data_IF_947295363104
#
_entry.id   IF_947295363104
#
_cell.length_a   1.000
_cell.length_b   1.000
_cell.length_c   1.000
_cell.angle_alpha   90.00
_cell.angle_beta   90.00
_cell.angle_gamma   90.00
#
_symmetry.space_group_name_H-M   'P 1'
#
loop_
_entity.id
_entity.type
_entity.pdbx_description
1 polymer ?
#
# COMPACT_ATOMS: atom_id res chain seq x y z
N UNK A 1 12.54 13.24 21.87
CA UNK A 1 11.23 12.82 22.12
C UNK A 1 11.04 11.67 20.75
N UNK A 2 11.31 10.32 21.46
CA UNK A 2 11.16 9.26 20.32
C UNK A 2 9.59 8.92 20.79
N UNK A 3 8.93 9.44 19.44
CA UNK A 3 7.35 8.95 19.43
C UNK A 3 7.60 7.29 18.67
N UNK A 4 7.19 6.70 20.20
CA UNK A 4 7.14 5.47 19.31
C UNK A 4 5.76 5.11 18.76
N UNK A 5 6.35 5.34 17.05
CA UNK A 5 5.04 4.75 16.01
C UNK A 5 4.58 3.58 16.05
N UNK A 6 3.76 3.06 16.21
CA UNK A 6 3.30 1.47 16.98
C UNK A 6 2.71 1.37 15.12
N UNK A 7 3.91 0.72 14.30
CA UNK A 7 3.72 -0.04 13.20
C UNK A 7 4.81 -0.97 13.06
N UNK A 8 4.74 -2.44 12.58
CA UNK A 8 4.99 -3.18 12.30
C UNK A 8 5.68 -3.29 11.16
N UNK A 9 6.89 -4.40 11.28
CA UNK A 9 7.60 -4.80 10.39
C UNK A 9 7.50 -5.55 9.21
N UNK A 10 7.47 -5.49 7.68
CA UNK A 10 6.81 -6.65 6.91
C UNK A 10 8.11 -6.68 5.90
N UNK A 11 8.76 -8.21 5.50
CA UNK A 11 9.97 -8.27 5.12
C UNK A 11 9.67 -8.85 4.06
N UNK A 12 9.73 -8.83 2.71
CA UNK A 12 9.45 -10.02 1.53
C UNK A 12 11.15 -9.95 0.81
N UNK A 13 11.63 -10.55 -0.20
CA UNK A 13 12.29 -10.47 -1.21
C UNK A 13 11.48 -9.96 -2.57
N UNK A 14 12.22 -9.49 -3.32
CA UNK A 14 11.60 -8.51 -4.38
C UNK A 14 12.83 -8.98 -5.48
N UNK A 15 12.44 -9.54 -6.75
CA UNK A 15 13.91 -8.93 -7.71
C UNK A 15 14.41 -7.99 -7.75
N UNK A 16 16.03 -7.45 -8.42
CA UNK A 16 16.77 -6.70 -7.65
C UNK A 16 16.25 -5.13 -8.85
N UNK A 17 15.92 -5.83 -10.01
CA UNK A 17 14.99 -4.62 -10.64
C UNK A 17 13.87 -4.02 -10.11
N UNK A 18 13.25 -4.48 -9.52
CA UNK A 18 12.27 -4.05 -8.66
C UNK A 18 12.48 -3.09 -7.58
N UNK A 19 13.38 -3.50 -6.99
CA UNK A 19 14.11 -2.90 -6.10
C UNK A 19 14.55 -1.19 -6.28
N UNK A 20 15.36 -1.51 -7.70
CA UNK A 20 16.30 -0.36 -8.45
C UNK A 20 14.91 0.36 -8.85
N UNK A 21 13.75 0.27 -9.63
CA UNK A 21 13.02 1.17 -9.81
C UNK A 21 12.09 1.91 -8.68
N UNK A 22 11.82 1.43 -7.27
CA UNK A 22 11.42 1.86 -6.42
C UNK A 22 12.24 2.58 -5.20
N UNK A 23 13.65 2.30 -6.01
CA UNK A 23 14.44 3.28 -4.97
C UNK A 23 15.11 5.10 -6.16
N UNK A 24 14.65 4.91 -7.34
CA UNK A 24 14.96 5.83 -8.77
C UNK A 24 13.42 6.60 -8.17
N UNK A 25 12.36 5.92 -8.12
CA UNK A 25 11.11 6.24 -8.16
C UNK A 25 10.79 7.10 -6.68
N UNK A 26 11.44 6.78 -5.20
CA UNK A 26 11.27 7.29 -4.29
C UNK A 26 12.26 8.84 -3.99
N UNK A 27 13.52 8.66 -4.97
CA UNK A 27 14.56 9.75 -4.80
C UNK A 27 13.70 11.09 -5.68
N UNK A 28 12.76 10.67 -6.78
CA UNK A 28 12.56 11.22 -8.15
C UNK A 28 11.54 12.22 -7.15
N UNK A 29 10.38 11.56 -6.33
CA UNK A 29 9.51 12.28 -5.22
C UNK A 29 9.97 13.09 -4.26
N UNK A 30 11.76 12.67 -3.93
CA UNK A 30 12.19 13.20 -2.26
C UNK A 30 11.70 12.57 -1.29
N UNK A 31 11.50 11.03 -1.33
CA UNK A 31 10.54 10.25 -0.51
C UNK A 31 11.71 9.24 0.22
N UNK A 32 11.48 8.28 0.95
CA UNK A 32 12.08 7.35 1.46
C UNK A 32 11.36 6.35 0.97
N UNK A 33 12.13 4.99 0.47
CA UNK A 33 11.71 3.68 -0.20
C UNK A 33 10.51 3.34 1.10
N UNK A 34 10.08 3.41 2.17
CA UNK A 34 9.59 2.50 3.44
C UNK A 34 8.26 3.79 2.92
N UNK A 35 8.37 4.70 2.77
CA UNK A 35 7.08 5.95 2.54
C UNK A 35 6.22 5.10 1.12
N UNK A 36 7.53 5.31 0.32
CA UNK A 36 6.58 5.14 -1.49
C UNK A 36 5.97 3.85 -0.78
N UNK A 37 6.54 2.25 -0.38
CA UNK A 37 5.79 1.15 -0.75
C UNK A 37 4.86 1.32 0.59
N UNK A 38 4.77 2.31 1.47
CA UNK A 38 3.26 1.81 2.97
C UNK A 38 2.66 3.00 1.33
N UNK A 39 2.57 3.80 0.90
CA UNK A 39 1.70 4.44 -0.03
C UNK A 39 0.97 3.50 -1.26
N UNK A 40 2.18 2.34 -1.81
CA UNK A 40 1.67 1.71 -2.75
C UNK A 40 0.56 0.31 -2.09
N UNK A 41 1.03 -0.11 -0.88
CA UNK A 41 0.35 -1.34 -0.21
C UNK A 41 -0.61 0.03 0.20
N UNK A 42 -1.02 0.47 1.11
CA UNK A 42 -2.23 1.08 1.35
C UNK A 42 -3.09 1.57 -0.05
N UNK A 43 -2.84 2.01 -0.82
CA UNK A 43 -3.61 2.24 -2.17
C UNK A 43 -4.69 0.70 -2.62
N UNK A 44 -3.07 -0.42 -2.76
CA UNK A 44 -3.64 -1.47 -3.12
C UNK A 44 -4.96 -2.24 -2.42
N UNK A 45 -4.61 -2.25 -0.94
CA UNK A 45 -5.21 -2.63 0.48
C UNK A 45 -7.07 -1.60 0.13
N UNK A 46 -6.84 -0.34 -0.09
CA UNK A 46 -8.09 0.61 -0.24
C UNK A 46 -9.13 -0.44 -1.27
N UNK A 47 -8.04 -0.44 -3.02
CA UNK A 47 -8.69 -0.62 -3.76
C UNK A 47 -9.50 -2.31 -3.89
N UNK A 48 -8.55 -3.40 -2.85
CA UNK A 48 -9.12 -4.61 -2.26
C UNK A 48 -10.44 -3.98 -1.68
N UNK A 49 -10.36 -3.99 -0.84
CA UNK A 49 -11.48 -3.40 0.34
C UNK A 49 -12.59 -3.00 -0.75
N UNK A 50 -12.52 -1.60 -1.87
CA UNK A 50 -13.77 -1.72 -2.18
C UNK A 50 -13.91 -2.62 -3.09
N UNK A 51 -13.29 -3.47 -4.29
CA UNK A 51 -13.97 -4.83 -5.21
C UNK A 51 -14.41 -6.04 -3.76
N UNK A 52 -14.31 -5.51 -2.43
CA UNK A 52 -14.86 -6.92 -1.57
C UNK A 52 -15.64 -6.73 -0.86
N UNK A 53 -16.89 -4.97 -1.14
CA UNK A 53 -17.90 -4.84 -0.76
C UNK A 53 -19.10 -5.32 -1.95
N UNK A 54 -19.86 -6.43 -1.29
CA UNK A 54 -20.79 -6.75 -2.59
C UNK A 54 -21.50 -6.03 -2.39
N UNK A 55 -22.14 -5.89 -3.50
CA UNK A 55 -23.55 -4.99 -4.22
C UNK A 55 -24.21 -4.91 -3.48
N UNK A 56 -25.08 -4.44 -2.58
CA UNK A 56 -25.88 -4.24 -1.53
C UNK A 56 -27.44 -3.91 -2.80
N UNK A 57 -27.40 -4.53 -4.10
CA UNK A 57 -28.53 -4.46 -4.60
C UNK A 57 -28.42 -5.80 -4.95
N UNK A 58 -29.69 -7.10 -4.55
CA UNK A 58 -31.29 -6.57 -4.81
C UNK A 58 -32.03 -7.24 -3.69
N UNK A 59 -32.44 -6.14 -2.59
CA UNK A 59 -33.49 -6.41 -2.36
C UNK A 59 -34.88 -5.31 -2.30
N UNK A 60 -34.89 -5.19 -3.31
CA UNK A 60 -36.41 -4.77 -3.40
C UNK A 60 -37.29 -5.80 -4.56
N UNK A 61 -38.22 -6.11 -4.09
CA UNK A 61 -39.95 -6.70 -4.63
C UNK A 61 -40.30 -8.05 -3.69
N UNK A 62 -41.29 -7.83 -2.97
CA UNK A 62 -42.59 -8.41 -2.72
C UNK A 62 -43.13 -7.80 -1.68
#
# INVERSE_FOLDING_TARGET
MGGKTDLDRVTAYVPPEWKQELEEWAEAEERSISWLVSKLIGSALQERREQSQPEAVDAETK
#
